data_IF_727074176598
#
_entry.id   IF_727074176598
#
_cell.length_a   1.000
_cell.length_b   1.000
_cell.length_c   1.000
_cell.angle_alpha   90.00
_cell.angle_beta   90.00
_cell.angle_gamma   90.00
#
_symmetry.space_group_name_H-M   'P 1'
#
loop_
_entity.id
_entity.type
_entity.pdbx_description
1 polymer ?
#
# COMPACT_ATOMS: atom_id res chain seq x y z
N UNK A 1 -0.55 -11.79 21.14
CA UNK A 1 -0.26 -11.88 20.06
C UNK A 1 -0.76 -11.66 19.02
N UNK A 2 -0.59 -10.92 17.28
CA UNK A 2 -1.25 -10.48 16.53
C UNK A 2 -2.06 -11.68 15.33
N UNK A 3 -3.24 -12.01 16.20
CA UNK A 3 -4.40 -13.06 16.32
C UNK A 3 -4.97 -12.45 14.89
N UNK A 4 -5.05 -13.54 14.16
CA UNK A 4 -5.98 -13.46 13.00
C UNK A 4 -7.11 -14.03 13.44
N UNK A 5 -8.57 -12.91 12.88
CA UNK A 5 -9.78 -13.73 13.12
C UNK A 5 -10.54 -13.84 11.83
N UNK A 6 -10.54 -15.52 11.56
CA UNK A 6 -10.78 -16.77 12.06
C UNK A 6 -8.92 -16.89 12.07
N UNK A 7 -8.91 -17.66 12.46
CA UNK A 7 -6.99 -18.75 12.73
C UNK A 7 -6.76 -18.93 11.15
N UNK A 8 -5.37 -18.46 11.31
CA UNK A 8 -5.08 -18.92 10.00
C UNK A 8 -3.56 -19.15 9.50
N UNK A 9 -2.92 -20.32 9.11
CA UNK A 9 -1.85 -20.93 8.52
C UNK A 9 -1.19 -19.59 7.76
N UNK A 10 -0.13 -20.25 7.93
CA UNK A 10 1.20 -19.23 6.57
C UNK A 10 0.67 -19.07 5.46
N UNK A 11 -0.02 -20.35 4.36
CA UNK A 11 -0.12 -20.37 3.76
C UNK A 11 -1.55 -19.50 3.08
N UNK A 12 -2.32 -19.79 3.59
CA UNK A 12 -3.57 -18.88 3.50
C UNK A 12 -3.69 -17.03 3.98
N UNK A 13 -2.92 -16.78 4.63
CA UNK A 13 -2.63 -15.84 4.92
C UNK A 13 -1.57 -15.34 3.85
N UNK A 14 -0.80 -15.80 3.29
CA UNK A 14 -0.22 -15.51 1.65
C UNK A 14 -1.06 -15.25 0.81
N UNK A 15 -2.30 -16.20 0.58
CA UNK A 15 -3.30 -16.19 -0.70
C UNK A 15 -4.25 -15.22 -0.88
N UNK A 16 -4.65 -14.75 0.93
CA UNK A 16 -5.72 -13.74 0.95
C UNK A 16 -4.50 -12.49 0.77
N UNK A 17 -3.42 -12.61 1.37
CA UNK A 17 -2.58 -11.25 1.22
C UNK A 17 -2.38 -11.06 -0.34
N UNK A 18 -1.99 -11.72 -1.26
CA UNK A 18 -1.48 -12.16 -2.86
C UNK A 18 -3.00 -11.42 -3.58
N UNK A 19 -3.85 -12.08 -2.84
CA UNK A 19 -5.25 -11.76 -3.72
C UNK A 19 -5.32 -10.72 -3.69
N UNK A 20 -5.72 -9.34 -2.19
CA UNK A 20 -5.60 -8.29 -2.34
C UNK A 20 -4.59 -7.48 -2.89
N UNK A 21 -3.18 -8.44 -2.82
CA UNK A 21 -2.23 -7.44 -3.51
C UNK A 21 -2.37 -7.03 -5.13
N UNK A 22 -2.92 -7.84 -5.56
CA UNK A 22 -2.91 -8.44 -7.35
C UNK A 22 -4.70 -6.93 -7.50
N UNK A 23 -5.63 -7.56 -6.71
CA UNK A 23 -6.70 -6.70 -6.81
C UNK A 23 -6.15 -5.09 -6.81
N UNK A 24 -5.66 -4.64 -5.73
CA UNK A 24 -5.10 -3.33 -5.73
C UNK A 24 -4.21 -2.73 -6.74
N UNK A 25 -3.10 -3.54 -6.92
CA UNK A 25 -2.11 -3.55 -8.01
C UNK A 25 -3.43 -2.91 -9.68
N UNK A 26 -4.01 -4.44 -9.58
CA UNK A 26 -4.97 -3.70 -11.16
C UNK A 26 -5.20 -2.57 -11.06
N UNK A 27 -6.34 -2.20 -9.87
CA UNK A 27 -7.21 -1.20 -10.24
C UNK A 27 -6.18 0.71 -9.88
N UNK A 28 -5.08 0.20 -9.05
CA UNK A 28 -4.20 1.49 -9.27
C UNK A 28 -3.48 1.29 -10.36
N UNK A 29 -3.03 0.64 -10.89
CA UNK A 29 -2.26 0.46 -12.28
C UNK A 29 -2.61 1.87 -13.22
N UNK A 30 -3.74 2.11 -13.18
CA UNK A 30 -3.92 3.16 -14.41
C UNK A 30 -3.29 4.24 -13.46
N UNK A 31 -3.93 4.65 -12.49
CA UNK A 31 -3.12 5.90 -11.65
C UNK A 31 -1.81 5.66 -12.06
N UNK A 32 -0.97 5.01 -10.98
CA UNK A 32 0.42 4.99 -11.42
C UNK A 32 1.17 4.87 -13.02
N UNK A 33 0.82 4.76 -13.73
CA UNK A 33 0.97 5.00 -15.37
C UNK A 33 0.67 6.38 -15.53
N UNK A 34 -0.56 6.87 -15.20
CA UNK A 34 -0.47 8.28 -14.96
C UNK A 34 0.72 9.03 -14.45
N UNK A 35 1.02 8.75 -13.32
CA UNK A 35 2.09 9.74 -12.49
C UNK A 35 3.38 9.70 -12.77
N UNK A 36 3.25 8.40 -13.15
CA UNK A 36 4.95 7.91 -13.99
C UNK A 36 4.79 8.62 -15.02
N UNK A 37 4.07 8.98 -15.92
CA UNK A 37 4.33 9.76 -17.23
C UNK A 37 4.59 11.01 -17.00
N UNK A 38 3.71 11.56 -15.98
CA UNK A 38 3.59 12.82 -15.88
C UNK A 38 4.96 13.51 -14.68
N UNK A 39 5.18 12.76 -14.11
CA UNK A 39 6.77 12.28 -13.62
C UNK A 39 8.32 12.28 -14.84
N UNK A 40 8.02 11.68 -15.52
CA UNK A 40 8.92 11.55 -17.19
C UNK A 40 8.74 13.20 -17.51
N UNK A 41 7.36 13.17 -17.83
CA UNK A 41 7.28 14.89 -18.70
C UNK A 41 7.61 15.80 -17.75
N UNK A 42 7.79 15.40 -16.61
CA UNK A 42 8.24 16.86 -15.30
C UNK A 42 9.64 16.94 -15.66
N UNK A 43 10.09 15.94 -15.08
CA UNK A 43 12.08 15.64 -15.30
C UNK A 43 12.05 15.91 -16.95
N UNK A 44 12.05 15.43 -17.91
CA UNK A 44 12.69 16.09 -19.12
C UNK A 44 12.24 17.60 -19.25
N UNK A 45 11.32 18.30 -18.87
CA UNK A 45 10.83 19.62 -19.17
C UNK A 45 11.73 20.40 -18.25
N UNK A 46 12.34 19.66 -16.73
CA UNK A 46 13.48 20.22 -16.15
C UNK A 46 14.75 20.37 -16.72
N UNK A 47 15.21 19.11 -17.47
CA UNK A 47 16.30 19.02 -17.79
C UNK A 47 16.16 20.32 -19.19
N UNK A 48 15.28 20.33 -20.04
CA UNK A 48 15.55 22.01 -20.95
C UNK A 48 15.39 22.92 -20.25
N UNK A 49 14.82 23.49 -19.13
CA UNK A 49 14.90 24.33 -18.45
C UNK A 49 16.08 25.05 -17.73
N UNK A 50 17.44 24.51 -18.25
CA UNK A 50 18.58 24.98 -17.39
C UNK A 50 18.40 24.59 -15.67
N UNK A 51 17.83 23.59 -15.28
CA UNK A 51 18.07 23.61 -14.02
C UNK A 51 16.60 24.24 -13.01
N UNK A 52 16.08 25.45 -13.74
CA UNK A 52 15.16 26.13 -13.00
C UNK A 52 13.98 26.12 -13.25
N UNK A 53 13.29 25.11 -12.01
CA UNK A 53 12.51 24.48 -12.24
C UNK A 53 10.64 25.44 -12.38
N UNK A 54 10.31 24.98 -13.63
CA UNK A 54 8.70 26.27 -13.73
C UNK A 54 7.97 25.88 -12.92
N UNK A 55 7.96 27.38 -12.08
CA UNK A 55 6.84 26.60 -10.80
C UNK A 55 5.68 26.56 -11.04
N UNK A 56 4.75 26.91 -12.33
CA UNK A 56 3.30 26.06 -12.26
C UNK A 56 3.73 24.80 -12.86
N UNK A 57 4.35 24.33 -13.23
CA UNK A 57 4.72 23.00 -13.62
C UNK A 57 4.72 22.03 -12.25
N UNK A 58 5.64 22.72 -11.48
CA UNK A 58 5.79 21.98 -10.26
C UNK A 58 4.63 22.04 -9.39
N UNK A 59 3.86 23.28 -9.50
CA UNK A 59 2.80 22.95 -8.34
C UNK A 59 1.84 22.25 -8.84
N UNK A 60 1.37 21.53 -9.97
CA UNK A 60 0.50 20.79 -11.32
C UNK A 60 1.20 20.13 -11.03
N UNK A 61 2.71 19.02 -11.24
CA UNK A 61 2.74 17.59 -10.23
C UNK A 61 2.57 17.33 -9.34
N UNK A 62 2.82 18.96 -8.20
CA UNK A 62 2.74 18.31 -7.05
C UNK A 62 0.97 18.32 -6.32
N UNK A 63 -0.07 18.84 -7.34
CA UNK A 63 -1.40 18.73 -7.16
C UNK A 63 -1.81 17.30 -7.83
N UNK A 64 -1.32 17.04 -8.83
CA UNK A 64 -1.34 15.16 -9.27
C UNK A 64 -1.01 14.43 -8.33
N UNK A 65 -0.09 14.62 -7.30
CA UNK A 65 0.26 13.36 -6.72
C UNK A 65 -0.42 13.37 -5.35
N UNK A 66 -1.35 14.79 -5.09
CA UNK A 66 -2.22 15.11 -4.48
C UNK A 66 -2.91 14.48 -4.70
N UNK A 67 -3.98 14.30 -6.03
CA UNK A 67 -5.22 13.77 -6.40
C UNK A 67 -4.97 12.38 -6.43
N UNK A 68 -3.74 12.15 -6.60
CA UNK A 68 -3.63 10.37 -6.70
C UNK A 68 -3.50 9.94 -6.04
N UNK A 69 -3.58 10.38 -4.73
CA UNK A 69 -3.14 9.86 -3.55
C UNK A 69 -4.83 9.75 -2.84
N UNK A 70 -5.38 10.74 -2.82
CA UNK A 70 -6.57 10.66 -2.31
C UNK A 70 -7.59 9.84 -3.20
N UNK A 71 -7.48 9.86 -4.34
CA UNK A 71 -8.01 8.47 -5.17
C UNK A 71 -7.24 7.75 -4.74
N UNK A 72 -6.14 6.54 -5.29
CA UNK A 72 -5.45 5.28 -4.48
C UNK A 72 -6.08 5.44 -3.26
N UNK A 73 -5.80 5.90 -1.83
CA UNK A 73 -6.59 5.61 -0.82
C UNK A 73 -7.95 4.99 -0.65
N UNK A 74 -9.30 5.47 -1.43
CA UNK A 74 -10.31 4.67 -1.46
C UNK A 74 -10.59 3.47 -2.34
N UNK A 75 -9.97 3.28 -3.65
CA UNK A 75 -9.94 2.38 -4.15
C UNK A 75 -9.27 1.04 -3.42
N UNK A 76 -7.96 1.46 -2.86
CA UNK A 76 -7.13 0.44 -1.84
C UNK A 76 -7.86 -0.40 -1.01
N UNK A 77 -8.75 0.28 -0.53
CA UNK A 77 -9.73 0.04 0.80
C UNK A 77 -10.36 -1.13 0.26
N UNK A 78 -11.51 -0.31 -1.29
CA UNK A 78 -12.79 -1.30 -1.26
C UNK A 78 -11.65 -2.66 -2.22
N UNK A 79 -10.92 -2.47 -2.26
CA UNK A 79 -10.14 -3.74 -3.13
C UNK A 79 -9.76 -5.09 -2.65
N UNK A 80 -9.06 -4.16 -1.20
CA UNK A 80 -9.14 -5.04 0.19
C UNK A 80 -10.32 -5.88 0.64
N UNK A 81 -11.14 -5.04 0.20
CA UNK A 81 -12.46 -5.91 1.11
C UNK A 81 -12.63 -6.64 -0.13
N UNK A 82 -12.76 -6.59 -1.16
CA UNK A 82 -13.22 -7.33 -2.36
C UNK A 82 -12.48 -8.59 -1.92
N UNK A 83 -10.95 -8.51 -1.85
CA UNK A 83 -9.87 -9.56 -1.78
C UNK A 83 -10.44 -10.12 -0.89
N UNK A 84 -10.79 -9.71 0.91
CA UNK A 84 -11.44 -10.86 2.16
C UNK A 84 -12.69 -11.20 1.79
N UNK A 85 -13.44 -10.86 1.33
CA UNK A 85 -14.81 -11.27 0.38
C UNK A 85 -14.52 -12.50 -0.36
N UNK A 86 -13.55 -12.59 -1.36
CA UNK A 86 -13.69 -13.80 -2.51
C UNK A 86 -12.79 -14.94 -1.35
N UNK A 87 -12.67 -14.39 -0.07
CA UNK A 87 -11.55 -15.49 0.93
C UNK A 87 -12.45 -16.23 2.02
N UNK A 88 -14.24 -15.64 1.52
CA UNK A 88 -14.98 -15.77 2.52
C UNK A 88 -14.52 -15.63 4.19
N UNK A 89 -13.98 -14.42 4.18
CA UNK A 89 -14.18 -13.29 5.27
C UNK A 89 -15.05 -12.34 5.74
N UNK A 90 -14.77 -12.29 6.92
CA UNK A 90 -16.21 -11.18 7.32
C UNK A 90 -15.64 -9.89 6.98
N UNK A 91 -16.67 -9.26 6.02
CA UNK A 91 -16.79 -7.87 5.56
C UNK A 91 -17.88 -7.24 5.55
N UNK A 92 -18.33 -6.22 5.55
CA UNK A 92 -19.39 -5.19 5.59
C UNK A 92 -20.38 -5.85 4.29
N UNK A 93 -21.77 -5.76 3.97
CA UNK A 93 -22.67 -5.83 2.99
C UNK A 93 -21.68 -4.56 2.36
N UNK A 94 -21.96 -3.14 2.64
CA UNK A 94 -21.67 -2.11 1.99
C UNK A 94 -20.40 -1.43 3.12
N UNK A 95 -19.82 -0.56 1.81
CA UNK A 95 -18.36 -0.07 2.35
C UNK A 95 -18.43 1.83 2.27
N UNK A 96 -18.96 2.48 3.24
CA UNK A 96 -18.72 3.86 2.90
C UNK A 96 -17.69 4.32 2.59
N UNK A 97 -17.25 5.52 1.50
CA UNK A 97 -15.72 5.83 1.33
C UNK A 97 -15.03 6.38 2.25
N UNK A 98 -15.63 6.82 3.47
CA UNK A 98 -15.01 7.28 4.66
C UNK A 98 -14.06 5.63 5.12
N UNK A 99 -15.07 4.45 4.99
CA UNK A 99 -14.52 3.14 5.48
C UNK A 99 -13.85 2.69 5.10
N UNK A 100 -13.90 2.99 3.22
CA UNK A 100 -12.98 2.25 2.60
C UNK A 100 -11.38 3.12 2.78
N UNK A 101 -11.27 4.38 2.87
CA UNK A 101 -10.31 5.34 3.06
C UNK A 101 -9.64 4.96 4.33
N UNK A 102 -10.54 5.05 5.33
CA UNK A 102 -9.62 4.52 6.71
C UNK A 102 -8.94 2.94 6.98
N UNK A 103 -9.62 2.06 5.82
CA UNK A 103 -9.01 0.95 5.95
C UNK A 103 -7.74 1.15 4.96
N UNK A 104 -7.21 1.60 3.76
CA UNK A 104 -6.19 2.22 3.51
C UNK A 104 -5.34 2.56 4.25
N UNK A 105 -5.75 4.16 4.61
CA UNK A 105 -4.73 4.93 5.78
C UNK A 105 -4.14 3.55 7.09
N UNK A 106 -4.80 2.90 7.43
CA UNK A 106 -4.66 1.77 8.57
C UNK A 106 -3.46 0.90 7.72
N UNK A 107 -3.62 0.40 6.75
CA UNK A 107 -3.01 -0.62 5.93
C UNK A 107 -1.19 0.03 5.26
N UNK A 108 -1.80 1.43 4.43
CA UNK A 108 -0.24 2.11 4.61
C UNK A 108 0.61 2.48 5.79
N UNK A 109 -0.20 2.97 6.65
CA UNK A 109 0.50 3.41 7.79
C UNK A 109 0.83 2.40 8.67
N UNK A 110 0.60 1.13 8.70
CA UNK A 110 1.11 -0.32 9.46
C UNK A 110 2.26 -0.27 8.21
N UNK A 111 2.14 -0.76 6.74
CA UNK A 111 2.80 -0.87 5.86
C UNK A 111 4.22 -0.31 5.69
N UNK A 112 4.13 1.40 6.22
CA UNK A 112 5.15 2.31 6.17
C UNK A 112 5.95 2.11 7.35
N UNK A 113 5.09 2.10 8.48
CA UNK A 113 5.94 1.58 9.79
C UNK A 113 6.77 0.45 10.06
N UNK A 114 6.56 -0.70 9.24
CA UNK A 114 7.39 -1.98 9.08
C UNK A 114 8.35 -1.64 7.48
N UNK A 115 7.81 -1.10 7.15
CA UNK A 115 8.85 -0.61 5.91
C UNK A 115 10.36 0.14 6.41
N UNK A 116 9.88 1.09 7.27
CA UNK A 116 10.70 2.09 7.68
C UNK A 116 11.56 0.99 8.89
N UNK A 117 11.19 0.57 9.87
CA UNK A 117 11.63 -0.25 10.18
C UNK A 117 12.90 -1.31 9.81
N UNK A 118 12.36 -1.85 8.40
CA UNK A 118 13.25 -2.93 8.20
C UNK A 118 14.13 -2.13 7.30
N UNK A 119 13.91 -1.00 6.46
CA UNK A 119 15.04 0.10 5.85
C UNK A 119 15.98 0.30 7.13
N UNK A 120 15.81 0.78 8.17
CA UNK A 120 16.53 1.01 9.31
C UNK A 120 17.25 0.38 9.83
N UNK A 121 16.69 -1.01 10.12
CA UNK A 121 17.66 -2.50 10.71
C UNK A 121 18.38 -2.82 10.01
N UNK A 122 17.85 -3.23 8.41
CA UNK A 122 18.33 -4.29 7.42
C UNK A 122 19.39 -3.78 6.45
N UNK A 123 17.88 -2.95 5.78
CA UNK A 123 18.74 -2.44 4.29
C UNK A 123 19.72 -1.09 4.62
N UNK A 124 19.60 -0.35 5.91
CA UNK A 124 20.76 0.75 5.56
C UNK A 124 22.05 -0.03 6.37
N UNK A 125 21.87 -1.05 7.18
CA UNK A 125 23.52 -1.42 7.57
C UNK A 125 23.79 -2.22 6.40
N UNK A 126 23.14 -2.91 5.28
CA UNK A 126 23.67 -4.25 4.28
C UNK A 126 24.26 -3.19 3.65
N UNK A 127 23.76 -2.33 3.15
CA UNK A 127 24.25 -1.37 2.17
C UNK A 127 25.50 -0.62 2.15
N UNK A 128 25.65 -0.26 3.59
CA UNK A 128 26.73 0.19 4.38
C UNK A 128 28.41 -0.69 4.12
N UNK A 129 27.58 -1.81 4.34
CA UNK A 129 28.78 -3.05 4.54
C UNK A 129 28.72 -3.52 2.78
N UNK A 130 28.18 -2.91 1.58
CA UNK A 130 28.37 -3.36 0.17
C UNK A 130 27.39 -4.54 -0.07
N UNK A 131 26.95 -4.68 0.40
CA UNK A 131 25.52 -5.83 0.15
C UNK A 131 24.76 -5.26 -0.21
N UNK A 132 24.02 -4.54 -1.15
CA UNK A 132 22.47 -3.99 -1.67
C UNK A 132 21.83 -4.88 -2.16
N UNK A 133 22.19 -5.68 -2.71
CA UNK A 133 21.42 -6.91 -3.29
C UNK A 133 20.99 -7.41 -2.23
N UNK A 134 22.08 -8.35 -1.57
CA UNK A 134 21.10 -8.77 -0.35
C UNK A 134 20.09 -8.15 0.68
N UNK A 135 20.74 -6.92 0.67
CA UNK A 135 20.07 -6.33 1.59
C UNK A 135 18.94 -6.09 1.47
N UNK A 136 18.27 -5.64 0.06
CA UNK A 136 17.09 -5.72 -0.62
C UNK A 136 15.74 -6.57 -0.68
N UNK A 137 16.42 -7.75 -1.25
CA UNK A 137 15.99 -9.43 -1.36
C UNK A 137 15.36 -9.75 0.12
N UNK A 138 16.44 -9.61 1.06
CA UNK A 138 15.64 -9.73 2.87
C UNK A 138 14.62 -8.62 3.14
N UNK A 139 15.14 -7.49 2.71
CA UNK A 139 14.08 -6.21 3.03
C UNK A 139 12.69 -6.34 2.66
N UNK A 140 12.87 -6.97 1.34
CA UNK A 140 11.59 -7.38 0.30
C UNK A 140 10.90 -8.91 1.11
N UNK A 141 11.33 -9.76 1.39
CA UNK A 141 10.84 -10.62 2.02
C UNK A 141 10.07 -10.52 3.55
N UNK A 142 11.06 -9.88 4.34
CA UNK A 142 10.64 -9.18 5.56
C UNK A 142 9.28 -8.59 5.58
N UNK A 143 9.20 -7.16 4.65
CA UNK A 143 8.30 -6.42 3.94
C UNK A 143 7.08 -7.21 4.11
N UNK A 144 7.22 -8.64 3.25
CA UNK A 144 6.00 -9.39 3.20
C UNK A 144 5.53 -10.26 4.23
N UNK A 145 6.50 -10.39 5.21
CA UNK A 145 6.45 -11.52 6.39
C UNK A 145 5.64 -10.11 7.32
N UNK A 146 5.86 -8.82 7.29
CA UNK A 146 5.45 -7.83 8.27
C UNK A 146 4.33 -7.63 7.71
N UNK A 147 3.48 -7.25 6.39
CA UNK A 147 2.40 -7.68 5.53
C UNK A 147 1.52 -8.59 6.40
N UNK A 148 1.97 -10.18 5.98
CA UNK A 148 0.87 -10.97 6.86
C UNK A 148 0.83 -11.45 8.01
N UNK A 149 1.51 -10.57 8.97
CA UNK A 149 1.19 -10.88 10.49
C UNK A 149 1.66 -9.63 11.49
N UNK A 150 1.58 -8.06 10.25
CA UNK A 150 0.65 -6.98 10.99
C UNK A 150 -0.16 -6.46 10.72
N UNK A 151 -0.14 -5.77 9.06
CA UNK A 151 -0.78 -5.59 8.28
C UNK A 151 -2.41 -6.32 7.93
N UNK A 152 -2.14 -7.30 7.74
CA UNK A 152 -3.11 -8.10 7.40
C UNK A 152 -4.45 -8.63 8.79
N UNK A 153 -3.62 -8.80 9.57
CA UNK A 153 -4.89 -9.06 10.84
C UNK A 153 -5.13 -7.70 11.28
N UNK A 154 -4.52 -6.53 11.21
CA UNK A 154 -5.36 -4.97 11.43
C UNK A 154 -6.40 -4.80 10.26
N UNK A 155 -6.46 -4.96 9.20
CA UNK A 155 -7.29 -5.31 7.88
C UNK A 155 -8.34 -5.71 8.36
N UNK A 156 -7.98 -7.28 8.97
CA UNK A 156 -9.35 -8.11 9.15
C UNK A 156 -10.18 -7.84 10.20
N UNK A 157 -9.26 -7.15 11.42
CA UNK A 157 -10.12 -6.61 12.78
C UNK A 157 -11.15 -5.29 12.13
N UNK A 158 -10.71 -4.52 11.46
CA UNK A 158 -10.93 -3.13 10.89
C UNK A 158 -12.34 -3.24 9.93
N UNK A 159 -12.24 -4.34 9.53
CA UNK A 159 -13.21 -4.96 8.13
C UNK A 159 -14.47 -5.53 8.86
N UNK A 160 -14.29 -6.31 10.52
CA UNK A 160 -14.79 -7.23 10.85
C UNK A 160 -15.89 -5.90 12.28
N UNK A 161 -15.22 -5.66 12.37
CA UNK A 161 -15.50 -4.08 13.66
C UNK A 161 -16.79 -3.37 12.47
N UNK A 162 -16.04 -2.84 11.25
CA UNK A 162 -17.14 -2.30 9.88
C UNK A 162 -18.91 -3.30 10.01
N UNK A 163 -18.01 -4.20 9.94
CA UNK A 163 -19.47 -5.53 9.64
C UNK A 163 -20.08 -5.67 10.80
N UNK A 164 -19.99 -5.11 11.90
CA UNK A 164 -20.89 -5.04 12.76
C UNK A 164 -21.92 -3.81 13.29
N UNK A 165 -20.63 -3.24 12.96
CA UNK A 165 -21.50 -1.58 13.26
C UNK A 165 -22.40 -1.37 11.85
N UNK A 166 -22.74 -2.23 11.15
CA UNK A 166 -23.69 -1.94 9.93
C UNK A 166 -24.60 -3.32 9.69
N UNK A 167 -24.46 -4.35 10.43
CA UNK A 167 -25.48 -5.12 11.17
C UNK A 167 -26.54 -4.82 12.61
#
# INVERSE_FOLDING_TARGET
MFEMLPPMGFVRRLSVWWSCFWRQMAATLPIWLIDIAALVFWMTRMRSAAGHPPLGLTIAFGLLVIVSTLLYLPISGYMTRKGFAAHALSVPVAQTLKQATMLALTSTGWGLLVSVLISIAVQWPLRHAGHPVPGQALGLALNVIGALYVVLPRQARRLRLQAQAAA
#
